data_IF_495533746727
#
_entry.id   IF_495533746727
#
_cell.length_a   1.000
_cell.length_b   1.000
_cell.length_c   1.000
_cell.angle_alpha   90.00
_cell.angle_beta   90.00
_cell.angle_gamma   90.00
#
_symmetry.space_group_name_H-M   'P 1'
#
loop_
_entity.id
_entity.type
_entity.pdbx_description
1 polymer ?
#
# COMPACT_ATOMS: atom_id res chain seq x y z
N UNK A 1 9.53 -5.06 -0.45
CA UNK A 1 9.44 -3.50 -0.21
C UNK A 1 9.12 -3.16 0.99
N UNK A 2 9.38 -2.44 1.65
CA UNK A 2 8.95 -1.98 2.68
C UNK A 2 7.86 -0.80 2.67
N UNK A 3 6.96 -0.75 3.13
CA UNK A 3 5.35 0.41 3.17
C UNK A 3 6.04 1.39 3.81
N UNK A 4 6.03 2.76 3.05
CA UNK A 4 6.84 4.22 3.16
C UNK A 4 5.37 4.41 4.20
N UNK A 5 4.51 4.63 4.08
CA UNK A 5 3.37 5.48 4.26
C UNK A 5 1.88 5.03 4.88
N UNK A 6 1.62 4.86 5.90
CA UNK A 6 0.04 4.73 6.10
C UNK A 6 -1.23 4.65 4.89
N UNK A 7 -1.37 5.54 4.13
CA UNK A 7 -2.09 5.88 2.87
C UNK A 7 -1.69 4.82 2.05
N UNK A 8 -0.45 4.43 1.83
CA UNK A 8 0.31 3.36 0.79
C UNK A 8 -0.32 1.61 1.42
N UNK A 9 -0.02 1.38 2.80
CA UNK A 9 -0.86 0.38 3.01
C UNK A 9 -2.14 0.31 3.10
N UNK A 10 -3.11 1.07 3.75
CA UNK A 10 -4.55 1.11 3.23
C UNK A 10 -4.74 0.90 2.05
N UNK A 11 -4.21 1.26 0.49
CA UNK A 11 -4.45 1.32 -0.91
C UNK A 11 -4.05 -0.22 -1.31
N UNK A 12 -3.13 -0.69 -0.69
CA UNK A 12 -2.88 -2.07 -1.29
C UNK A 12 -3.31 -3.21 -0.83
N UNK A 13 -3.52 -2.87 0.96
CA UNK A 13 -4.97 -3.72 1.23
C UNK A 13 -5.75 -3.73 0.73
N UNK A 14 -6.44 -2.13 0.17
CA UNK A 14 -8.09 -2.51 -0.61
C UNK A 14 -8.05 -2.66 -1.47
N UNK A 15 -6.88 -2.80 -2.63
CA UNK A 15 -6.60 -3.14 -3.99
C UNK A 15 -6.36 -4.89 -3.98
N UNK A 16 -5.48 -5.15 -2.81
CA UNK A 16 -5.98 -6.72 -2.27
C UNK A 16 -6.49 -7.67 -2.17
N UNK A 17 -7.78 -6.94 -1.66
CA UNK A 17 -9.25 -7.50 -1.46
C UNK A 17 -10.12 -7.21 -2.30
N UNK A 18 -10.18 -5.56 -3.00
CA UNK A 18 -11.34 -5.56 -3.74
C UNK A 18 -10.77 -5.03 -5.24
N UNK A 19 -11.16 -5.98 -6.37
CA UNK A 19 -10.35 -5.66 -7.84
C UNK A 19 -11.05 -4.67 -8.25
N UNK A 20 -12.09 -3.68 -8.03
CA UNK A 20 -12.51 -2.84 -8.71
C UNK A 20 -11.28 -1.21 -8.05
N UNK A 21 -11.12 -1.39 -6.49
CA UNK A 21 -10.21 -0.92 -6.32
C UNK A 21 -8.80 -0.74 -6.84
N UNK A 22 -8.76 -2.10 -7.52
CA UNK A 22 -7.53 -2.54 -8.42
C UNK A 22 -7.32 -1.95 -9.45
N UNK A 23 -8.57 -2.00 -9.47
CA UNK A 23 -8.50 -1.19 -11.69
C UNK A 23 -8.85 0.39 -11.53
N UNK A 24 -9.48 0.58 -10.52
CA UNK A 24 -9.88 1.96 -10.48
C UNK A 24 -7.93 2.99 -10.53
N UNK A 25 -7.72 2.35 -9.32
CA UNK A 25 -6.11 3.07 -8.74
C UNK A 25 -4.54 2.40 -9.58
N UNK A 26 -5.08 1.61 -10.96
CA UNK A 26 -3.85 0.98 -12.03
C UNK A 26 -2.86 0.06 -10.93
N UNK A 27 -3.70 -0.30 -9.79
CA UNK A 27 -2.44 -1.40 -8.80
C UNK A 27 -2.64 -3.04 -9.23
N UNK A 28 -2.22 -3.88 -9.84
CA UNK A 28 -2.44 -5.17 -10.17
C UNK A 28 -2.85 -5.85 -8.85
N UNK A 29 -3.49 -6.79 -8.64
CA UNK A 29 -4.10 -7.28 -7.68
C UNK A 29 -2.81 -8.50 -6.86
N UNK A 30 -1.90 -8.69 -8.53
CA UNK A 30 -1.19 -9.77 -7.66
C UNK A 30 -0.26 -8.94 -7.17
N UNK A 31 0.25 -7.64 -7.52
CA UNK A 31 1.10 -7.13 -6.45
C UNK A 31 0.88 -6.43 -5.16
N UNK A 32 -0.71 -5.77 -5.48
CA UNK A 32 -1.22 -5.51 -3.86
C UNK A 32 -0.88 -6.45 -2.87
N UNK A 33 -1.23 -8.18 -3.01
CA UNK A 33 -1.16 -9.37 -2.55
C UNK A 33 -0.01 -9.63 -2.09
N UNK A 34 1.33 -9.55 -3.09
CA UNK A 34 2.15 -9.63 -2.59
C UNK A 34 2.87 -8.75 -1.58
N UNK A 35 2.68 -7.06 -1.70
CA UNK A 35 2.90 -5.91 -0.62
C UNK A 35 2.30 -6.23 0.54
N UNK A 36 1.05 -7.09 0.67
CA UNK A 36 0.00 -6.98 1.68
C UNK A 36 1.43 -8.24 2.57
N UNK A 37 1.30 -9.62 1.64
CA UNK A 37 2.37 -10.60 2.20
C UNK A 37 3.78 -9.61 3.03
N UNK A 38 4.21 -9.51 2.14
CA UNK A 38 6.01 -8.91 2.21
C UNK A 38 5.29 -7.69 3.50
N UNK A 39 4.43 -6.84 3.67
CA UNK A 39 4.01 -6.33 4.73
C UNK A 39 4.17 -6.60 6.02
N UNK A 40 3.19 -8.11 5.71
CA UNK A 40 2.57 -9.04 7.32
C UNK A 40 3.56 -8.42 8.10
N UNK A 41 3.48 -8.52 9.95
CA UNK A 41 4.14 -8.02 10.86
C UNK A 41 4.88 -6.69 10.67
N UNK A 42 4.95 -6.42 9.50
CA UNK A 42 5.43 -4.35 10.07
C UNK A 42 4.89 -3.61 10.79
N UNK A 43 5.47 -2.81 11.54
CA UNK A 43 4.87 -1.83 12.13
C UNK A 43 4.41 -0.86 11.42
N UNK A 44 3.28 -0.46 10.30
CA UNK A 44 2.66 0.54 9.97
C UNK A 44 2.39 1.67 10.89
N UNK A 45 2.15 1.25 12.30
CA UNK A 45 1.64 2.28 12.94
C UNK A 45 2.82 3.50 13.50
N UNK A 46 3.85 3.75 13.14
CA UNK A 46 5.14 4.67 13.50
C UNK A 46 5.19 5.29 12.20
N UNK A 47 4.90 4.36 10.80
CA UNK A 47 5.01 5.73 9.67
C UNK A 47 4.03 7.00 9.26
N UNK A 48 4.58 7.56 8.69
CA UNK A 48 4.11 8.95 8.64
C UNK A 48 2.74 8.61 7.49
N UNK A 49 2.26 9.64 7.54
CA UNK A 49 0.32 9.50 6.81
C UNK A 49 0.12 9.39 5.24
N UNK A 50 1.45 10.28 5.14
CA UNK A 50 1.76 10.68 3.78
C UNK A 50 3.60 10.73 3.64
N UNK A 51 3.70 10.14 2.94
CA UNK A 51 5.45 10.60 2.68
C UNK A 51 5.74 11.43 1.97
N UNK A 52 6.14 13.00 2.48
CA UNK A 52 6.26 13.85 1.80
C UNK A 52 7.00 13.98 0.36
N UNK A 53 6.52 13.80 -0.80
CA UNK A 53 6.72 13.32 -2.07
C UNK A 53 7.65 14.76 -2.09
N UNK A 54 9.11 14.54 -2.51
CA UNK A 54 10.18 15.61 -2.80
C UNK A 54 9.28 16.93 -2.76
N UNK A 55 9.63 18.09 -2.10
CA UNK A 55 10.21 19.63 -2.97
C UNK A 55 11.06 19.24 -3.95
N UNK A 56 10.72 19.78 -5.50
CA UNK A 56 11.43 19.79 -7.10
C UNK A 56 12.56 19.57 -6.35
#
# INVERSE_FOLDING_TARGET
>A
MPVRSKAQNRLMQAAAHDPAVAKKTGVPQKVAKGFVAETHGKKVSKLPEHTKKGRK
#
